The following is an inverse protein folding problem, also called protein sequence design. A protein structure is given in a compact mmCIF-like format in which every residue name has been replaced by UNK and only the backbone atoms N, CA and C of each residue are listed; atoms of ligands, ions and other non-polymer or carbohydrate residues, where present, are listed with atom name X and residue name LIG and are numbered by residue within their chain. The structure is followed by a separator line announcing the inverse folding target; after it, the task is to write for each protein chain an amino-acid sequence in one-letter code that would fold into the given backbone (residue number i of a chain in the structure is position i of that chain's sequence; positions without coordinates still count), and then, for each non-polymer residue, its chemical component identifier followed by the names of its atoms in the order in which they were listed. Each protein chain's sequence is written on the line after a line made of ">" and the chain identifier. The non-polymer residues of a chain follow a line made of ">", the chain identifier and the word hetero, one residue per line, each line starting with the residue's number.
data_IF_368640923181
#
_entry.id   IF_368640923181
#
_cell.length_a   1.000
_cell.length_b   1.000
_cell.length_c   1.000
_cell.angle_alpha   90.00
_cell.angle_beta   90.00
_cell.angle_gamma   90.00
#
_symmetry.space_group_name_H-M   'P 1'
#
loop_
_entity.id
_entity.type
_entity.pdbx_description
1 polymer ?
#
# COMPACT_ATOMS: atom_id res chain seq x y z
N UNK A 1 -24.94 -21.85 -13.34
CA UNK A 1 -25.47 -20.88 -12.63
C UNK A 1 -24.61 -21.01 -11.59
N UNK A 2 -24.54 -19.60 -11.27
CA UNK A 2 -23.50 -19.71 -9.92
C UNK A 2 -23.95 -18.97 -8.68
N UNK A 3 -24.66 -17.64 -9.69
CA UNK A 3 -25.22 -16.82 -8.07
C UNK A 3 -26.82 -16.21 -9.13
N UNK A 4 -27.93 -15.90 -8.44
CA UNK A 4 -29.10 -15.16 -9.01
C UNK A 4 -29.31 -14.33 -7.85
N UNK A 5 -29.41 -13.08 -8.51
CA UNK A 5 -30.53 -12.08 -7.41
C UNK A 5 -31.65 -11.54 -8.47
N UNK A 6 -32.63 -11.18 -8.14
CA UNK A 6 -33.76 -10.36 -8.71
C UNK A 6 -33.41 -8.68 -8.16
N UNK A 7 -33.54 -8.13 -9.10
CA UNK A 7 -33.25 -6.19 -8.92
C UNK A 7 -34.63 -5.87 -8.40
N UNK A 8 -34.51 -4.44 -7.74
CA UNK A 8 -35.82 -3.53 -7.71
C UNK A 8 -36.81 -3.35 -8.77
N UNK A 9 -36.24 -3.44 -10.04
CA UNK A 9 -36.95 -3.71 -11.37
C UNK A 9 -37.53 -4.58 -11.96
N UNK A 10 -37.87 -5.68 -11.16
CA UNK A 10 -38.14 -7.61 -11.03
C UNK A 10 -37.33 -7.75 -12.61
N UNK A 11 -36.40 -7.60 -12.66
CA UNK A 11 -35.27 -8.39 -13.62
C UNK A 11 -34.51 -9.15 -12.85
N UNK A 12 -34.46 -10.55 -13.21
CA UNK A 12 -33.61 -11.83 -12.78
C UNK A 12 -32.31 -11.77 -13.45
N UNK A 13 -31.49 -11.64 -12.94
CA UNK A 13 -29.60 -11.35 -12.92
C UNK A 13 -29.36 -13.08 -12.63
N UNK A 14 -28.88 -13.52 -13.35
CA UNK A 14 -27.82 -14.79 -13.67
C UNK A 14 -26.24 -14.94 -13.95
N UNK A 15 -25.69 -14.86 -12.76
CA UNK A 15 -24.37 -15.26 -12.97
C UNK A 15 -24.18 -16.51 -12.98
N UNK A 16 -22.90 -16.41 -14.14
CA UNK A 16 -22.35 -17.88 -14.46
C UNK A 16 -20.51 -18.04 -14.49
N UNK A 17 -20.22 -19.08 -14.33
CA UNK A 17 -18.60 -19.27 -14.53
C UNK A 17 -18.07 -19.70 -15.93
N UNK A 18 -18.19 -18.65 -16.56
CA UNK A 18 -17.95 -19.13 -17.58
C UNK A 18 -18.61 -18.61 -19.25
N UNK A 19 -19.21 -17.72 -18.76
CA UNK A 19 -20.98 -17.63 -19.92
C UNK A 19 -21.29 -16.15 -19.37
N UNK A 20 -20.42 -15.41 -18.51
CA UNK A 20 -20.76 -14.14 -18.36
C UNK A 20 -22.21 -13.83 -17.20
N UNK A 21 -23.11 -12.94 -17.89
CA UNK A 21 -24.13 -12.77 -17.24
C UNK A 21 -25.62 -12.25 -18.07
N UNK A 22 -26.64 -13.59 -17.80
CA UNK A 22 -28.23 -13.43 -18.14
C UNK A 22 -28.63 -12.30 -17.24
N UNK A 23 -29.68 -11.66 -18.22
CA UNK A 23 -30.54 -10.42 -17.28
C UNK A 23 -31.72 -10.73 -18.36
N UNK A 24 -33.01 -11.34 -17.11
CA UNK A 24 -34.20 -11.25 -17.66
C UNK A 24 -34.75 -10.73 -17.37
N UNK A 25 -35.82 -10.21 -18.18
CA UNK A 25 -36.84 -9.49 -18.06
C UNK A 25 -38.23 -10.30 -17.46
N UNK A 26 -38.79 -9.87 -15.97
CA UNK A 26 -40.07 -10.68 -16.20
C UNK A 26 -41.16 -10.47 -17.18
N UNK A 27 -41.31 -8.70 -16.96
CA UNK A 27 -42.49 -8.10 -17.26
C UNK A 27 -42.65 -8.20 -19.38
N UNK A 28 -41.21 -7.86 -19.93
CA UNK A 28 -40.99 -8.21 -21.31
C UNK A 28 -40.85 -9.88 -21.70
N UNK A 29 -40.72 -10.50 -21.06
CA UNK A 29 -39.80 -12.12 -20.92
C UNK A 29 -38.57 -12.15 -21.95
N UNK A 30 -38.19 -11.25 -21.84
CA UNK A 30 -36.75 -10.99 -22.93
C UNK A 30 -35.81 -11.30 -22.09
N UNK A 31 -34.59 -11.75 -22.79
CA UNK A 31 -33.41 -12.29 -21.95
C UNK A 31 -32.07 -11.25 -22.96
N UNK A 32 -31.60 -10.90 -21.74
CA UNK A 32 -29.83 -9.90 -22.74
C UNK A 32 -29.04 -10.96 -22.02
N UNK A 33 -27.97 -10.88 -22.67
CA UNK A 33 -26.81 -11.78 -22.36
C UNK A 33 -25.39 -10.70 -22.43
N UNK A 34 -24.57 -10.64 -21.50
CA UNK A 34 -23.61 -9.74 -21.30
C UNK A 34 -22.10 -10.71 -21.14
N UNK A 35 -21.22 -10.53 -22.00
CA UNK A 35 -20.00 -11.36 -22.14
C UNK A 35 -19.20 -10.49 -22.52
N UNK A 36 -17.66 -11.22 -21.58
CA UNK A 36 -16.33 -10.32 -21.97
C UNK A 36 -16.39 -10.39 -22.99
N UNK A 37 -15.68 -9.24 -24.11
CA UNK A 37 -15.55 -8.68 -25.58
C UNK A 37 -13.90 -8.50 -25.12
N UNK A 38 -12.88 -8.69 -25.94
CA UNK A 38 -11.51 -8.47 -25.80
C UNK A 38 -10.88 -7.35 -25.75
N UNK A 39 -11.94 -6.76 -26.44
CA UNK A 39 -11.74 -4.92 -27.09
C UNK A 39 -12.27 -4.27 -26.53
N UNK A 40 -13.33 -4.40 -25.54
CA UNK A 40 -14.30 -3.50 -25.28
C UNK A 40 -14.33 -3.50 -24.05
N UNK A 41 -13.83 -2.62 -23.52
CA UNK A 41 -13.32 -1.83 -22.14
C UNK A 41 -14.59 -1.48 -21.23
N UNK A 42 -15.76 -1.54 -21.86
CA UNK A 42 -17.10 -1.49 -21.40
C UNK A 42 -18.45 -2.33 -21.23
N UNK A 43 -17.97 -4.27 -21.55
CA UNK A 43 -17.99 -5.11 -21.80
C UNK A 43 -17.77 -5.97 -20.24
N UNK A 44 -18.56 -6.43 -19.72
CA UNK A 44 -18.35 -7.29 -18.30
C UNK A 44 -16.56 -7.82 -18.52
N UNK A 45 -15.97 -7.26 -17.51
CA UNK A 45 -14.72 -8.03 -17.44
C UNK A 45 -14.18 -9.15 -17.59
N UNK A 46 -15.07 -10.14 -17.02
CA UNK A 46 -14.56 -11.81 -17.00
C UNK A 46 -16.35 -12.35 -17.27
N UNK A 47 -16.01 -13.23 -18.50
CA UNK A 47 -16.90 -14.51 -18.03
C UNK A 47 -17.18 -15.37 -16.85
N UNK A 48 -16.51 -15.52 -15.98
CA UNK A 48 -16.62 -16.15 -14.98
C UNK A 48 -16.95 -14.96 -14.04
N UNK A 49 -18.27 -14.78 -13.40
CA UNK A 49 -18.81 -13.78 -12.42
C UNK A 49 -19.29 -14.98 -11.00
N UNK A 50 -19.29 -14.54 -9.92
CA UNK A 50 -18.69 -15.28 -8.59
C UNK A 50 -19.74 -14.54 -7.55
N UNK A 51 -20.71 -13.55 -8.17
CA UNK A 51 -21.69 -12.82 -7.23
C UNK A 51 -21.95 -11.89 -7.83
N UNK A 52 -23.58 -11.46 -7.75
CA UNK A 52 -24.45 -10.18 -8.01
C UNK A 52 -25.06 -9.31 -6.90
N UNK A 53 -24.88 -8.23 -6.53
CA UNK A 53 -24.93 -7.59 -5.75
C UNK A 53 -25.47 -5.81 -6.11
N UNK A 54 -27.22 -6.24 -5.60
CA UNK A 54 -27.96 -4.67 -5.51
C UNK A 54 -27.66 -3.44 -4.25
N UNK A 55 -27.17 -3.07 -4.47
CA UNK A 55 -26.97 -2.13 -3.09
C UNK A 55 -27.98 -0.91 -3.33
N UNK A 56 -27.85 -0.50 -2.10
CA UNK A 56 -29.46 -0.02 -1.44
C UNK A 56 -29.49 1.37 -1.99
N UNK A 57 -28.69 2.16 -3.13
CA UNK A 57 -28.55 3.32 -4.34
C UNK A 57 -29.50 2.64 -5.36
N UNK A 58 -29.73 1.48 -5.42
CA UNK A 58 -30.38 0.56 -6.42
C UNK A 58 -29.08 0.19 -7.36
N UNK A 59 -27.88 0.48 -7.75
CA UNK A 59 -26.80 -0.04 -8.53
C UNK A 59 -26.49 -1.58 -8.43
N UNK A 60 -25.95 -1.84 -9.49
CA UNK A 60 -26.24 -3.11 -9.84
C UNK A 60 -24.15 -3.62 -9.92
N UNK A 61 -23.98 -4.71 -8.79
CA UNK A 61 -22.65 -4.76 -9.01
C UNK A 61 -22.26 -6.16 -9.23
N UNK A 62 -20.88 -6.70 -9.85
CA UNK A 62 -21.09 -7.98 -9.94
C UNK A 62 -19.40 -7.86 -9.80
N UNK A 63 -19.19 -9.15 -8.83
CA UNK A 63 -17.42 -9.84 -8.65
C UNK A 63 -17.14 -10.45 -9.71
N UNK A 64 -16.12 -10.54 -10.04
CA UNK A 64 -15.56 -11.64 -11.35
C UNK A 64 -14.80 -12.34 -10.76
N UNK A 65 -14.17 -14.09 -11.29
CA UNK A 65 -12.66 -14.22 -11.32
C UNK A 65 -12.01 -13.70 -12.67
N UNK A 66 -10.87 -13.30 -12.01
CA UNK A 66 -9.96 -12.24 -13.19
C UNK A 66 -10.32 -11.07 -13.64
N UNK A 67 -11.31 -10.61 -12.92
CA UNK A 67 -11.55 -9.05 -14.08
C UNK A 67 -12.00 -8.13 -12.75
N UNK A 68 -11.62 -8.48 -11.43
CA UNK A 68 -12.18 -7.53 -10.39
C UNK A 68 -13.52 -7.26 -10.23
N UNK A 69 -13.86 -6.14 -10.03
CA UNK A 69 -15.79 -5.96 -9.79
C UNK A 69 -16.10 -5.22 -10.55
N UNK A 70 -17.53 -5.46 -11.46
CA UNK A 70 -17.92 -4.33 -12.26
C UNK A 70 -19.92 -3.60 -12.29
N UNK A 71 -19.34 -2.34 -12.29
CA UNK A 71 -20.45 -1.63 -12.02
C UNK A 71 -21.42 -1.80 -13.71
N UNK A 72 -22.74 -2.24 -13.47
CA UNK A 72 -23.54 -2.43 -14.67
C UNK A 72 -23.86 -0.28 -14.54
N UNK A 73 -24.03 0.14 -15.92
CA UNK A 73 -25.05 1.42 -16.32
C UNK A 73 -26.33 1.07 -16.77
N UNK A 74 -27.30 0.89 -16.24
CA UNK A 74 -28.21 1.10 -16.97
C UNK A 74 -28.85 1.80 -18.25
N UNK A 75 -28.70 3.16 -18.23
CA UNK A 75 -28.62 4.20 -19.12
C UNK A 75 -27.75 3.61 -20.34
N UNK A 76 -26.45 3.39 -20.53
CA UNK A 76 -25.89 3.00 -21.51
C UNK A 76 -25.83 1.60 -21.97
N UNK A 77 -26.45 0.68 -20.59
CA UNK A 77 -26.34 -0.45 -21.12
C UNK A 77 -25.05 -1.61 -21.30
N UNK A 78 -24.18 -0.88 -20.26
CA UNK A 78 -22.56 -1.33 -20.35
C UNK A 78 -22.25 -1.61 -19.11
N UNK A 79 -20.86 -1.79 -18.89
CA UNK A 79 -19.95 -1.87 -17.20
C UNK A 79 -19.07 -1.06 -17.21
N UNK A 80 -18.98 -0.70 -16.10
CA UNK A 80 -17.71 0.33 -15.46
C UNK A 80 -17.09 -0.77 -14.70
N UNK A 81 -15.83 -1.20 -14.79
CA UNK A 81 -14.80 -1.98 -14.35
C UNK A 81 -13.96 -1.65 -13.21
N UNK A 82 -13.44 -2.21 -11.86
CA UNK A 82 -12.27 -1.32 -10.87
C UNK A 82 -11.82 -2.72 -11.00
N UNK A 83 -10.60 -3.22 -11.17
CA UNK A 83 -9.42 -4.04 -11.46
C UNK A 83 -8.31 -3.16 -10.55
N UNK A 84 -7.15 -4.43 -10.56
CA UNK A 84 -5.60 -4.20 -10.00
C UNK A 84 -5.04 -2.60 -11.01
N UNK A 85 -5.62 -2.36 -11.81
CA UNK A 85 -5.34 -1.12 -12.89
C UNK A 85 -5.94 -0.22 -11.75
N UNK A 86 -7.16 -0.42 -11.55
CA UNK A 86 -7.86 1.03 -10.51
C UNK A 86 -7.51 0.92 -9.16
N UNK A 87 -6.60 -0.39 -8.46
CA UNK A 87 -5.20 -0.39 -7.48
C UNK A 87 -6.33 -1.68 -6.44
N UNK A 88 -6.80 -2.74 -7.10
CA UNK A 88 -7.24 -3.50 -6.26
C UNK A 88 -6.19 -4.25 -5.95
N UNK A 89 -5.94 -5.38 -4.25
CA UNK A 89 -5.19 -5.83 -4.38
C UNK A 89 -4.82 -7.58 -5.68
N UNK A 90 -5.94 -7.54 -6.08
CA UNK A 90 -5.93 -8.63 -6.60
C UNK A 90 -7.19 -8.64 -7.56
N UNK A 91 -7.21 -9.25 -8.91
CA UNK A 91 -8.30 -9.20 -9.88
C UNK A 91 -9.37 -10.54 -9.27
N UNK A 92 -9.36 -11.12 -8.55
CA UNK A 92 -10.51 -12.04 -8.50
C UNK A 92 -10.95 -11.79 -6.82
N UNK A 93 -12.45 -11.26 -7.51
CA UNK A 93 -13.34 -10.88 -5.99
C UNK A 93 -14.22 -11.94 -6.08
N UNK A 94 -14.54 -12.27 -4.75
CA UNK A 94 -15.69 -13.05 -4.05
C UNK A 94 -17.11 -12.66 -4.18
N UNK A 95 -17.45 -12.51 -2.55
CA UNK A 95 -19.50 -11.74 -2.59
C UNK A 95 -18.63 -10.89 -2.06
N UNK A 96 -19.64 -9.85 -2.81
CA UNK A 96 -19.89 -8.41 -2.41
C UNK A 96 -20.94 -8.30 -1.57
N UNK A 97 -20.45 -7.49 -0.57
CA UNK A 97 -21.57 -6.91 0.81
C UNK A 97 -21.47 -5.71 0.52
N UNK A 98 -22.69 -5.05 0.95
CA UNK A 98 -22.62 -3.62 1.06
C UNK A 98 -22.98 -3.45 2.58
N UNK A 99 -22.34 -2.37 3.43
CA UNK A 99 -22.54 -1.59 4.72
C UNK A 99 -23.34 -0.84 4.86
N UNK A 100 -23.54 -0.60 6.21
CA UNK A 100 -24.44 0.85 6.42
C UNK A 100 -24.38 2.08 6.07
N UNK A 101 -23.21 2.26 5.41
CA UNK A 101 -22.43 3.44 4.93
C UNK A 101 -22.14 3.69 3.52
N UNK A 102 -22.88 2.38 2.44
CA UNK A 102 -22.76 2.02 1.60
C UNK A 102 -21.40 1.68 1.06
N UNK A 103 -20.44 1.55 1.49
CA UNK A 103 -19.13 1.08 1.50
C UNK A 103 -19.22 -0.86 0.48
N UNK A 104 -18.59 -1.12 -0.32
CA UNK A 104 -18.76 -2.56 -0.69
C UNK A 104 -17.56 -3.08 0.00
N UNK A 105 -17.91 -4.21 0.21
CA UNK A 105 -16.55 -5.49 1.14
C UNK A 105 -16.43 -6.72 0.25
N UNK A 106 -15.92 -7.04 -0.03
CA UNK A 106 -15.53 -8.20 -0.59
C UNK A 106 -14.08 -9.10 -0.06
N UNK A 107 -14.11 -10.51 -0.36
CA UNK A 107 -12.73 -10.70 -0.30
C UNK A 107 -12.12 -11.21 -1.49
N UNK A 108 -10.58 -11.55 -1.35
CA UNK A 108 -9.85 -11.45 -2.95
C UNK A 108 -9.27 -12.31 -2.58
N UNK A 109 -7.94 -13.24 -3.38
CA UNK A 109 -6.61 -13.62 -3.21
C UNK A 109 -5.63 -12.73 -2.44
N UNK A 110 -5.78 -11.63 -1.90
CA UNK A 110 -5.08 -10.90 -1.75
C UNK A 110 -5.50 -10.12 -0.29
N UNK A 111 -6.09 -10.44 0.12
CA UNK A 111 -6.77 -9.56 1.11
C UNK A 111 -8.91 -9.07 0.92
N UNK A 112 -8.82 -8.59 2.25
CA UNK A 112 -10.68 -8.13 2.10
C UNK A 112 -10.32 -6.71 1.74
N UNK A 113 -11.18 -6.19 0.66
CA UNK A 113 -11.17 -5.28 -0.04
C UNK A 113 -12.56 -4.20 0.76
N UNK A 114 -12.22 -2.83 1.33
CA UNK A 114 -13.31 -2.16 1.30
C UNK A 114 -13.12 -1.04 -0.46
N UNK A 115 -14.05 -0.43 -0.78
CA UNK A 115 -14.72 -0.20 -1.97
C UNK A 115 -15.64 1.11 -1.44
N UNK A 116 -15.19 2.51 -1.72
CA UNK A 116 -15.92 3.71 -1.95
C UNK A 116 -16.46 3.80 -3.34
N UNK A 117 -17.77 3.01 -3.33
CA UNK A 117 -18.49 3.12 -4.74
C UNK A 117 -18.54 5.14 -5.45
N UNK A 118 -18.92 5.85 -4.74
CA UNK A 118 -19.04 7.47 -4.43
C UNK A 118 -17.63 7.98 -4.93
N UNK A 119 -16.43 7.56 -4.55
CA UNK A 119 -15.21 8.27 -4.61
C UNK A 119 -13.85 7.55 -5.20
N UNK A 120 -14.40 6.42 -5.29
CA UNK A 120 -13.63 5.21 -6.40
C UNK A 120 -12.29 5.07 -5.37
N UNK A 121 -12.13 5.49 -3.99
CA UNK A 121 -11.40 4.69 -3.24
C UNK A 121 -11.48 3.36 -2.30
N UNK A 122 -9.88 3.03 -1.97
CA UNK A 122 -9.87 1.18 -1.83
C UNK A 122 -8.76 1.42 -0.89
N UNK A 123 -9.49 0.46 -0.03
CA UNK A 123 -8.83 -0.05 1.57
C UNK A 123 -8.22 -1.27 1.74
N UNK A 124 -7.05 -1.85 1.55
CA UNK A 124 -7.38 -3.56 1.80
C UNK A 124 -6.65 -3.59 3.38
N UNK A 125 -7.26 -4.64 3.50
CA UNK A 125 -6.85 -5.36 5.26
C UNK A 125 -6.51 -6.54 4.83
N UNK A 126 -5.43 -7.19 5.38
CA UNK A 126 -4.40 -8.32 5.00
C UNK A 126 -4.39 -8.82 6.53
N UNK A 127 -3.05 -9.75 6.46
CA UNK A 127 -3.05 -10.87 7.41
C UNK A 127 -2.10 -9.89 8.81
N UNK A 128 -1.74 -8.51 7.59
CA UNK A 128 -0.73 -7.65 8.63
C UNK A 128 -1.46 -6.68 9.49
N UNK A 129 -2.99 -6.76 8.87
CA UNK A 129 -4.05 -6.12 9.84
C UNK A 129 -4.22 -7.07 10.76
N UNK A 130 -4.08 -7.85 10.80
CA UNK A 130 -4.71 -9.23 11.75
C UNK A 130 -5.69 -10.33 11.26
N UNK A 131 -6.17 -9.86 9.71
CA UNK A 131 -6.82 -11.19 9.45
C UNK A 131 -5.81 -12.45 9.16
N UNK A 132 -7.17 -13.54 9.40
CA UNK A 132 -6.49 -15.14 9.63
C UNK A 132 -5.72 -15.88 8.53
N UNK A 133 -5.90 -15.05 7.68
CA UNK A 133 -5.62 -15.31 6.01
C UNK A 133 -6.25 -14.11 4.83
N UNK A 134 -4.89 -13.73 4.10
CA UNK A 134 -5.45 -13.06 2.95
C UNK A 134 -6.25 -14.03 1.58
N UNK A 135 -6.40 -15.07 1.91
CA UNK A 135 -7.20 -15.83 1.11
C UNK A 135 -8.77 -15.65 1.27
N UNK A 136 -9.78 -15.79 0.92
CA UNK A 136 -11.70 -15.77 0.86
C UNK A 136 -11.79 -16.66 0.30
N UNK A 137 -12.99 -17.42 0.57
CA UNK A 137 -13.74 -18.33 0.19
C UNK A 137 -15.29 -17.56 -0.73
N UNK A 138 -15.15 -18.07 -1.93
CA UNK A 138 -16.36 -18.25 -2.59
C UNK A 138 -17.79 -18.25 -1.94
N UNK A 139 -18.81 -17.18 -2.09
CA UNK A 139 -19.61 -16.90 -1.61
C UNK A 139 -20.15 -16.92 0.26
N UNK A 140 -18.69 -17.08 0.65
CA UNK A 140 -18.96 -16.59 2.00
C UNK A 140 -18.40 -15.75 2.62
N UNK A 141 -19.73 -14.42 2.14
CA UNK A 141 -19.76 -13.11 3.02
C UNK A 141 -20.90 -13.25 3.16
N UNK A 142 -21.18 -12.65 4.51
CA UNK A 142 -23.06 -11.86 4.61
C UNK A 142 -22.89 -10.67 5.43
N UNK A 143 -23.78 -9.70 4.86
CA UNK A 143 -23.66 -8.54 6.00
C UNK A 143 -25.64 -8.40 6.91
N UNK A 144 -25.12 -8.91 7.93
CA UNK A 144 -26.20 -8.89 9.32
C UNK A 144 -27.36 -7.83 9.37
N UNK A 145 -28.32 -7.76 9.54
CA UNK A 145 -29.67 -6.71 9.88
C UNK A 145 -28.84 -5.96 11.03
N UNK A 146 -28.05 -6.03 11.72
CA UNK A 146 -27.25 -5.14 12.66
C UNK A 146 -25.74 -4.50 12.55
N UNK A 147 -25.89 -5.08 11.21
CA UNK A 147 -24.58 -4.19 10.15
C UNK A 147 -22.77 -5.15 10.43
N UNK A 148 -23.28 -5.97 11.36
CA UNK A 148 -22.47 -6.75 11.42
C UNK A 148 -21.69 -7.86 9.91
N UNK A 149 -20.49 -7.59 9.64
CA UNK A 149 -20.04 -8.33 8.45
C UNK A 149 -19.28 -9.38 8.83
N UNK A 150 -19.37 -10.71 7.74
CA UNK A 150 -18.95 -12.07 8.41
C UNK A 150 -18.25 -12.53 7.01
N UNK A 151 -17.42 -13.13 6.99
CA UNK A 151 -16.39 -13.38 5.81
C UNK A 151 -15.61 -14.36 6.37
N UNK A 152 -15.61 -15.74 5.53
CA UNK A 152 -15.11 -17.04 4.95
C UNK A 152 -14.19 -17.07 4.24
N UNK A 153 -12.83 -17.32 5.63
CA UNK A 153 -11.57 -17.54 4.66
C UNK A 153 -11.05 -18.69 4.98
N UNK A 154 -9.54 -18.98 4.73
CA UNK A 154 -9.10 -20.54 4.18
C UNK A 154 -8.67 -21.06 5.57
N UNK A 155 -8.75 -20.25 6.49
CA UNK A 155 -7.96 -20.69 8.11
C UNK A 155 -9.41 -20.24 9.07
N UNK A 156 -10.38 -19.76 8.44
CA UNK A 156 -11.54 -19.57 9.78
C UNK A 156 -12.82 -18.52 8.57
N UNK A 157 -13.79 -17.96 9.95
CA UNK A 157 -14.58 -17.04 9.52
C UNK A 157 -13.89 -15.80 10.30
N UNK A 158 -13.81 -14.48 10.23
CA UNK A 158 -13.85 -13.27 10.37
C UNK A 158 -15.28 -12.70 10.48
N UNK A 159 -15.53 -11.48 11.64
CA UNK A 159 -16.68 -10.75 12.08
C UNK A 159 -16.24 -9.47 12.07
N UNK A 160 -16.90 -8.75 12.05
CA UNK A 160 -16.49 -6.78 12.54
C UNK A 160 -17.46 -5.99 12.08
N UNK A 161 -17.83 -4.97 13.21
CA UNK A 161 -18.31 -4.25 12.46
C UNK A 161 -18.13 -2.96 11.94
N UNK A 162 -17.92 -2.53 10.25
CA UNK A 162 -17.21 -1.65 9.74
C UNK A 162 -16.83 -0.10 10.49
N UNK A 163 -17.99 0.05 11.41
CA UNK A 163 -18.55 1.62 11.95
C UNK A 163 -17.32 1.06 13.01
N UNK A 164 -17.09 0.18 13.50
CA UNK A 164 -16.16 -0.07 15.11
C UNK A 164 -14.51 -0.09 14.39
N UNK A 165 -14.31 0.16 13.12
CA UNK A 165 -12.64 0.05 12.81
C UNK A 165 -12.06 1.41 12.85
N UNK A 166 -11.30 1.24 13.83
CA UNK A 166 -10.56 2.20 14.47
C UNK A 166 -9.23 2.51 13.83
N UNK A 167 -9.30 3.80 13.16
CA UNK A 167 -7.86 4.47 12.11
C UNK A 167 -6.60 4.68 13.28
N UNK A 168 -5.68 4.02 13.32
CA UNK A 168 -4.69 3.96 13.92
C UNK A 168 -3.82 5.69 13.77
N UNK A 169 -4.60 6.60 14.57
CA UNK A 169 -3.99 7.76 14.76
C UNK A 169 -2.51 7.91 15.34
N UNK A 170 -1.90 7.14 16.06
CA UNK A 170 -0.73 7.04 16.51
C UNK A 170 0.64 8.03 15.55
N UNK A 171 1.23 8.51 15.71
CA UNK A 171 2.08 8.95 14.96
C UNK A 171 3.56 8.66 15.68
N UNK A 172 4.11 7.87 14.31
CA UNK A 172 5.17 6.95 15.01
C UNK A 172 6.46 7.78 14.76
N UNK A 173 7.08 7.76 16.44
CA UNK A 173 8.47 8.11 16.22
C UNK A 173 9.50 7.37 15.94
N UNK A 174 10.31 8.27 15.08
CA UNK A 174 11.16 7.81 13.40
C UNK A 174 12.88 8.03 14.43
N UNK A 175 13.84 7.27 13.89
CA UNK A 175 15.06 7.05 14.59
C UNK A 175 15.52 6.63 13.28
N UNK A 176 17.09 7.80 13.28
CA UNK A 176 18.46 6.64 12.33
C UNK A 176 19.19 5.73 13.63
N UNK A 177 19.24 4.23 13.22
CA UNK A 177 19.72 3.59 14.20
C UNK A 177 21.38 3.46 14.07
N UNK A 178 21.67 3.77 12.89
CA UNK A 178 23.16 3.34 12.45
C UNK A 178 23.62 4.13 11.62
N UNK A 179 24.80 4.38 11.18
CA UNK A 179 25.32 4.64 10.28
C UNK A 179 26.91 4.19 9.76
N UNK A 180 27.03 3.60 8.86
CA UNK A 180 28.10 2.80 8.66
C UNK A 180 29.22 3.24 7.47
N UNK A 181 30.24 3.08 7.09
CA UNK A 181 31.10 3.19 6.00
C UNK A 181 31.48 1.76 5.67
N UNK A 182 31.91 1.48 4.01
CA UNK A 182 32.27 0.30 3.67
C UNK A 182 33.48 -0.45 4.11
N UNK A 183 34.77 0.59 4.94
CA UNK A 183 36.03 0.11 5.27
C UNK A 183 35.65 -0.21 6.62
N UNK A 184 34.82 -0.61 7.45
CA UNK A 184 34.83 -1.25 8.82
C UNK A 184 34.01 -3.01 8.50
N UNK A 185 35.10 -3.47 8.65
CA UNK A 185 35.42 -4.35 8.63
C UNK A 185 35.08 -5.45 10.25
N UNK A 186 35.40 -4.59 11.32
CA UNK A 186 35.46 -4.93 12.72
C UNK A 186 34.33 -4.50 13.86
N UNK A 187 33.77 -3.13 13.27
CA UNK A 187 32.43 -2.79 14.05
C UNK A 187 31.64 -1.47 13.50
N UNK A 188 30.77 -2.43 13.17
CA UNK A 188 29.45 -1.69 12.10
C UNK A 188 28.59 -0.79 12.94
N UNK A 189 29.07 0.07 13.57
CA UNK A 189 28.53 0.86 14.66
C UNK A 189 29.12 2.16 14.83
N UNK A 190 28.85 3.58 14.21
CA UNK A 190 29.78 4.70 14.68
C UNK A 190 28.94 5.13 15.89
N UNK A 191 29.24 4.30 16.83
CA UNK A 191 28.76 4.90 18.45
C UNK A 191 30.19 6.25 18.28
N UNK A 192 28.78 7.52 18.81
CA UNK A 192 29.48 8.60 19.49
C UNK A 192 30.25 8.18 20.91
N UNK A 193 31.54 8.22 20.47
CA UNK A 193 32.49 7.36 21.90
C UNK A 193 32.02 7.82 23.29
N UNK A 194 30.94 8.62 23.34
CA UNK A 194 30.65 9.42 24.84
C UNK A 194 29.19 9.22 25.41
N UNK A 195 28.38 8.02 24.67
CA UNK A 195 26.68 7.59 25.44
C UNK A 195 26.74 6.08 24.63
N UNK A 196 26.79 5.66 25.91
CA UNK A 196 26.03 4.14 25.90
C UNK A 196 24.33 3.50 25.29
N UNK A 197 24.03 4.96 24.48
CA UNK A 197 22.67 4.44 23.91
C UNK A 197 22.80 3.99 22.59
N UNK A 198 22.23 2.97 22.57
CA UNK A 198 21.72 2.30 21.04
C UNK A 198 21.24 3.26 19.86
N UNK A 199 21.20 4.22 19.71
CA UNK A 199 20.35 5.44 18.85
C UNK A 199 21.22 6.28 18.57
N UNK A 200 21.43 6.79 17.40
CA UNK A 200 22.33 7.97 17.03
C UNK A 200 21.56 9.05 17.56
N UNK A 201 22.24 9.98 18.61
CA UNK A 201 21.71 11.20 18.72
C UNK A 201 22.50 12.16 18.12
N UNK A 202 23.59 11.91 17.97
CA UNK A 202 24.95 12.59 16.97
C UNK A 202 23.79 13.77 15.68
N UNK A 203 23.90 14.70 16.14
CA UNK A 203 23.11 15.54 15.35
C UNK A 203 23.89 16.02 14.33
N UNK A 204 25.27 15.43 13.82
CA UNK A 204 26.19 15.86 12.83
C UNK A 204 27.49 14.94 13.38
N UNK A 205 28.19 14.39 12.31
CA UNK A 205 28.81 13.24 11.38
C UNK A 205 29.94 13.67 10.87
N UNK A 206 31.32 13.36 11.15
CA UNK A 206 32.59 14.29 10.09
C UNK A 206 33.29 12.58 9.75
N UNK A 207 33.07 12.95 8.57
CA UNK A 207 33.69 10.99 8.03
C UNK A 207 35.29 12.13 7.12
N UNK A 208 35.82 10.81 6.93
CA UNK A 208 37.52 11.32 6.04
C UNK A 208 36.74 10.96 4.95
N UNK A 209 37.70 11.79 3.55
CA UNK A 209 37.62 11.46 2.27
C UNK A 209 37.20 9.97 1.68
N UNK A 210 38.28 9.11 2.23
CA UNK A 210 37.75 7.89 1.99
C UNK A 210 37.07 6.64 2.74
N UNK A 211 36.11 7.34 3.80
CA UNK A 211 34.48 7.23 4.61
C UNK A 211 33.57 7.26 3.23
N UNK A 212 33.80 7.91 2.18
CA UNK A 212 32.56 8.14 1.27
C UNK A 212 31.73 7.27 0.63
N UNK A 213 31.01 6.53 0.84
CA UNK A 213 30.12 5.54 1.08
C UNK A 213 29.43 5.00 2.40
N UNK A 214 28.36 5.33 2.50
CA UNK A 214 27.72 5.28 3.64
C UNK A 214 26.45 4.40 3.93
N UNK A 215 26.37 4.04 4.56
CA UNK A 215 24.95 2.94 4.80
C UNK A 215 24.01 3.74 5.88
N UNK A 216 22.85 4.42 5.80
CA UNK A 216 21.87 4.68 6.62
C UNK A 216 20.80 3.86 6.85
N UNK A 217 20.75 2.92 8.78
CA UNK A 217 19.84 2.73 9.02
C UNK A 217 18.89 3.28 9.55
N UNK A 218 17.58 3.18 9.58
CA UNK A 218 16.48 3.96 10.30
C UNK A 218 15.33 3.18 10.88
N UNK A 219 14.39 3.23 11.39
CA UNK A 219 12.83 2.66 12.50
C UNK A 219 12.10 3.62 12.63
N UNK A 220 10.90 3.48 12.54
CA UNK A 220 9.79 4.04 13.05
C UNK A 220 9.19 2.69 14.24
N UNK A 221 9.00 3.66 15.19
CA UNK A 221 8.65 2.98 16.31
C UNK A 221 6.57 2.96 16.32
N UNK A 222 6.38 2.25 15.12
CA UNK A 222 4.80 1.58 15.80
C UNK A 222 4.55 0.20 15.09
N UNK A 223 4.11 0.11 16.18
CA UNK A 223 4.08 -1.79 16.58
C UNK A 223 2.85 -2.76 15.94
N UNK A 224 1.55 -1.91 16.08
CA UNK A 224 0.37 -2.30 15.53
C UNK A 224 0.47 -2.86 14.04
N UNK A 225 1.21 -3.09 13.38
CA UNK A 225 1.57 -3.36 12.04
C UNK A 225 2.78 -2.99 11.89
N UNK A 226 3.91 -3.54 12.33
CA UNK A 226 5.35 -3.20 11.55
C UNK A 226 5.81 -3.59 9.85
N UNK A 227 4.80 -3.97 9.73
CA UNK A 227 5.17 -4.68 7.96
C UNK A 227 4.46 -3.81 6.91
N UNK A 228 3.78 -2.50 7.56
CA UNK A 228 2.78 -1.63 7.04
C UNK A 228 3.25 -0.37 7.06
N UNK A 229 4.37 -0.23 8.06
CA UNK A 229 4.66 1.09 8.33
C UNK A 229 5.46 1.65 6.99
N UNK A 230 5.17 2.81 6.41
CA UNK A 230 5.85 3.50 5.21
C UNK A 230 6.88 4.64 5.80
N UNK A 231 8.09 4.41 4.88
CA UNK A 231 9.40 5.29 5.12
C UNK A 231 9.54 6.12 3.68
N UNK A 232 9.86 7.19 4.22
CA UNK A 232 10.30 8.34 2.94
C UNK A 232 12.03 9.37 3.46
N UNK A 233 12.85 9.14 2.51
CA UNK A 233 13.78 9.56 3.12
C UNK A 233 14.50 10.14 1.75
N UNK A 234 15.47 11.64 1.99
CA UNK A 234 16.26 12.27 1.55
C UNK A 234 17.53 12.60 1.83
N UNK A 235 18.65 12.85 1.10
CA UNK A 235 19.96 13.10 1.18
C UNK A 235 19.48 14.66 0.86
N UNK A 236 19.42 15.49 1.46
CA UNK A 236 19.62 17.18 0.97
C UNK A 236 20.73 17.37 0.42
N UNK A 237 21.13 18.11 -1.15
CA UNK A 237 21.97 18.52 -1.46
C UNK A 237 22.27 17.20 -3.08
N UNK A 238 21.58 16.56 -2.27
CA UNK A 238 22.11 14.82 -3.62
C UNK A 238 20.80 14.50 -4.45
N UNK A 239 19.72 14.00 -3.47
CA UNK A 239 18.69 13.86 -4.29
C UNK A 239 17.27 14.85 -4.14
N UNK A 240 16.92 14.73 -5.88
CA UNK A 240 15.82 15.87 -6.30
C UNK A 240 14.53 15.88 -5.19
N UNK A 241 14.13 14.43 -5.14
CA UNK A 241 12.48 13.80 -4.81
C UNK A 241 12.59 13.07 -3.19
N UNK A 242 11.89 12.92 -2.29
CA UNK A 242 11.94 12.02 -1.51
C UNK A 242 11.24 10.36 -2.15
N UNK A 243 12.23 9.55 -1.50
CA UNK A 243 12.58 8.21 -1.84
C UNK A 243 11.69 7.46 -0.85
N UNK A 244 10.20 6.82 -1.19
CA UNK A 244 9.67 6.68 -0.74
C UNK A 244 10.02 4.66 -0.31
N UNK A 245 9.55 4.02 0.44
CA UNK A 245 10.09 2.27 0.69
C UNK A 245 9.13 2.12 1.66
N UNK A 246 8.93 0.87 1.75
CA UNK A 246 8.32 -0.32 2.74
C UNK A 246 9.37 -0.81 3.37
N UNK A 247 9.84 -1.76 2.37
CA UNK A 247 10.50 -3.33 2.92
C UNK A 247 12.28 -2.47 3.63
N UNK A 248 12.51 -1.56 3.01
CA UNK A 248 13.93 -0.94 3.37
C UNK A 248 14.05 -0.41 4.55
N UNK A 249 14.54 -0.62 5.42
CA UNK A 249 14.83 0.31 6.61
C UNK A 249 16.37 1.11 6.88
N UNK A 250 17.05 0.38 5.68
CA UNK A 250 18.56 1.09 5.31
C UNK A 250 18.52 1.72 3.77
N UNK A 251 19.12 2.78 3.92
CA UNK A 251 20.09 3.20 2.19
C UNK A 251 21.49 3.14 2.01
N UNK A 252 21.95 2.95 0.80
CA UNK A 252 23.38 3.44 0.97
C UNK A 252 23.89 4.42 -0.33
N UNK A 253 24.09 5.28 0.28
CA UNK A 253 25.00 5.96 -0.55
C UNK A 253 26.40 5.83 -1.20
N UNK A 254 26.74 5.96 -2.00
CA UNK A 254 28.13 5.47 -2.04
C UNK A 254 28.90 6.47 -3.31
N UNK A 255 29.83 6.60 -2.86
CA UNK A 255 31.19 7.68 -3.45
C UNK A 255 30.50 9.02 -3.38
N UNK A 256 30.43 9.52 -2.44
CA UNK A 256 30.10 11.05 -1.82
C UNK A 256 31.12 11.67 -2.15
N UNK A 257 31.12 12.82 -2.69
CA UNK A 257 31.97 14.08 -2.77
C UNK A 257 32.13 14.64 -1.68
N UNK A 258 33.83 15.40 -1.24
CA UNK A 258 33.76 15.97 -0.12
C UNK A 258 32.88 17.33 -0.15
N UNK A 259 32.02 17.34 0.98
CA UNK A 259 30.89 18.45 1.15
C UNK A 259 30.28 18.01 2.57
N UNK A 260 29.03 18.71 2.91
CA UNK A 260 27.59 18.73 3.80
C UNK A 260 26.60 18.48 2.86
N UNK A 261 26.33 17.31 3.86
CA UNK A 261 25.01 16.86 3.07
C UNK A 261 24.03 16.70 4.60
N UNK A 262 22.79 16.35 4.43
CA UNK A 262 21.69 16.38 5.80
C UNK A 262 20.86 15.45 5.22
N UNK A 263 20.92 14.12 5.71
CA UNK A 263 19.72 12.78 5.25
C UNK A 263 18.79 13.38 6.17
N UNK A 264 17.94 12.75 6.06
CA UNK A 264 16.29 13.49 5.87
C UNK A 264 15.34 11.84 5.99
N UNK A 265 14.80 11.37 7.11
CA UNK A 265 13.88 10.28 6.92
C UNK A 265 12.35 10.80 7.61
N UNK A 266 11.64 10.05 7.34
CA UNK A 266 10.25 10.51 8.00
C UNK A 266 9.22 8.99 7.86
N UNK A 267 8.20 8.44 8.30
CA UNK A 267 7.75 7.51 8.62
C UNK A 267 6.55 7.75 8.95
N UNK A 268 5.62 6.75 8.50
CA UNK A 268 4.27 6.46 8.77
C UNK A 268 3.85 5.01 9.32
N UNK A 269 3.09 5.51 10.18
CA UNK A 269 2.53 3.91 10.90
C UNK A 269 1.32 3.25 9.70
N UNK A 270 0.92 2.45 10.35
CA UNK A 270 0.10 0.82 9.15
C UNK A 270 -1.18 2.27 8.41
N UNK A 271 -1.82 2.85 9.17
CA UNK A 271 -3.16 3.53 8.71
C UNK A 271 -2.10 4.98 8.23
N UNK A 272 -0.58 5.15 7.44
CA UNK A 272 -0.46 6.81 6.56
C UNK A 272 -0.52 7.77 7.29
N UNK A 273 -0.48 7.36 9.00
CA UNK A 273 -0.46 8.40 9.34
C UNK A 273 1.08 8.71 9.56
N UNK A 274 1.78 10.03 8.98
CA UNK A 274 3.24 10.37 9.03
C UNK A 274 3.52 11.17 10.18
N UNK A 275 4.98 10.88 10.67
CA UNK A 275 5.22 12.00 11.17
C UNK A 275 6.46 12.93 10.20
N UNK A 276 5.93 14.32 10.54
CA UNK A 276 6.14 14.80 9.62
C UNK A 276 7.53 15.31 9.85
N UNK A 277 7.82 15.69 11.00
CA UNK A 277 9.00 16.11 12.01
C UNK A 277 10.33 14.90 11.61
N UNK A 278 10.19 13.53 11.34
CA UNK A 278 11.10 13.04 11.17
C UNK A 278 11.97 12.77 12.02
N UNK A 279 13.59 12.34 11.76
CA UNK A 279 14.75 12.26 12.03
C UNK A 279 15.72 12.81 10.85
N UNK A 280 17.12 13.72 11.28
CA UNK A 280 17.78 14.16 10.69
C UNK A 280 19.11 13.95 10.95
N UNK A 281 20.16 13.27 10.43
CA UNK A 281 21.99 14.08 10.69
C UNK A 281 22.51 14.60 9.55
N UNK A 282 23.38 15.40 10.37
CA UNK A 282 24.28 16.19 9.35
C UNK A 282 25.05 15.36 9.12
N UNK A 283 26.26 15.39 7.67
CA UNK A 283 26.95 14.17 7.54
C UNK A 283 28.09 15.47 6.42
N UNK A 284 29.46 15.60 7.01
CA UNK A 284 29.99 16.11 6.41
C UNK A 284 31.35 15.10 5.81
N UNK A 285 31.88 15.36 4.95
CA UNK A 285 32.61 14.54 3.90
C UNK A 285 33.86 15.44 3.70
N UNK A 286 35.23 14.71 4.58
CA UNK A 286 36.15 16.44 4.29
C UNK A 286 37.06 16.35 2.96
N UNK A 287 37.68 16.84 2.50
CA UNK A 287 38.71 16.77 1.25
C UNK A 287 39.80 16.23 1.55
N UNK A 288 40.15 15.40 0.85
CA UNK A 288 41.71 15.22 1.14
C UNK A 288 42.60 15.79 1.23
N UNK A 289 43.65 15.71 2.48
CA UNK A 289 44.60 16.63 2.96
C UNK A 289 45.15 17.32 2.00
N UNK A 290 45.72 17.00 0.38
CA UNK A 290 46.03 17.37 -0.44
C UNK A 290 45.57 18.23 -1.81
N UNK A 291 43.80 18.67 -1.20
CA UNK A 291 43.21 19.23 -1.67
C UNK A 291 43.06 20.26 -0.78
N UNK A 292 43.65 20.39 0.39
CA UNK A 292 43.31 21.36 1.24
C UNK A 292 43.70 22.61 0.73
N UNK A 293 43.12 23.49 1.48
CA UNK A 293 44.40 25.30 1.17
C UNK A 293 45.96 25.35 1.67
N UNK A 294 45.79 24.62 2.86
CA UNK A 294 46.93 24.86 3.50
C UNK A 294 48.25 23.66 2.85
N UNK A 295 47.60 22.70 2.27
CA UNK A 295 48.72 21.82 1.14
C UNK A 295 48.83 22.35 -0.09
N UNK A 296 47.91 23.28 -0.58
CA UNK A 296 47.92 24.27 -2.07
C UNK A 296 48.88 25.00 -1.32
N UNK A 297 49.17 26.19 -0.45
CA UNK A 297 50.07 27.23 0.35
C UNK A 297 51.29 26.35 0.12
N UNK A 298 51.38 25.10 0.80
CA UNK A 298 53.33 24.52 1.14
C UNK A 298 53.81 24.35 -0.19
N UNK A 299 52.61 23.66 -1.66
CA UNK A 299 53.30 23.72 -2.78
C UNK A 299 53.62 24.85 -3.52
N UNK A 300 52.70 25.81 -3.32
CA UNK A 300 53.32 27.57 -3.71
C UNK A 300 54.76 27.46 -3.19
N UNK A 301 55.10 27.23 -2.27
CA UNK A 301 56.45 27.91 -1.24
C UNK A 301 57.74 27.01 -1.27
N UNK A 302 57.89 25.80 -2.16
CA UNK A 302 58.82 25.54 -2.50
C UNK A 302 59.27 25.66 -3.85
N UNK A 303 60.55 26.33 -4.14
CA UNK A 303 60.87 26.74 -5.44
C UNK A 303 61.26 25.34 -5.95
N UNK A 304 61.21 25.14 -7.38
CA UNK A 304 61.76 24.19 -7.97
C UNK A 304 63.45 23.69 -8.03
#
# INVERSE_FOLDING_TARGET
>A
TYDIMEDANDNIWIATMGNGVFKYNQKTQQIEHYTNQINDKHSISSNSVSSITETSNGDIWFATDRGGICKYDSKENNFRTVSLAEGLPDDTAYKIVEDKNGYLWFGTNSGLVQFDPQNFTIETYSTDNGLPSNQFNYKSALASSTGELFFGTLEGLISFFPERLEQNSFIPPVYITYIKHKNDEASGELYDKGTNSGYLQAKQITLQHDQNSIELGFVALSYACPAANQYAYKMENLDKDWIFTRDNQSVTYANLAPGKYRFVVKASNNDKVWNQEGASVEIIILPPWWKTWTARAAKRSWPA
#
